data_IF_888096694290
#
_entry.id   IF_888096694290
#
_cell.length_a   1.000
_cell.length_b   1.000
_cell.length_c   1.000
_cell.angle_alpha   90.00
_cell.angle_beta   90.00
_cell.angle_gamma   90.00
#
_symmetry.space_group_name_H-M   'P 1'
#
loop_
_entity.id
_entity.type
_entity.pdbx_description
1 polymer ?
#
# COMPACT_ATOMS: atom_id res chain seq x y z
N UNK A 1 -18.75 -15.00 13.24
CA UNK A 1 -17.21 -14.00 13.22
C UNK A 1 -16.85 -14.85 11.66
N UNK A 2 -17.08 -13.63 10.36
CA UNK A 2 -17.06 -14.39 9.48
C UNK A 2 -15.49 -14.69 9.21
N UNK A 3 -14.72 -15.63 8.35
CA UNK A 3 -13.55 -15.79 8.26
C UNK A 3 -13.59 -14.98 7.02
N UNK A 4 -12.59 -14.00 6.96
CA UNK A 4 -12.15 -13.09 5.26
C UNK A 4 -11.80 -14.06 4.74
N UNK A 5 -12.27 -14.61 2.93
CA UNK A 5 -11.70 -14.80 2.45
C UNK A 5 -10.18 -15.45 2.08
N UNK A 6 -10.10 -16.05 2.51
CA UNK A 6 -7.97 -16.04 1.53
C UNK A 6 -7.98 -15.10 0.57
N UNK A 7 -7.01 -14.04 1.04
CA UNK A 7 -6.86 -13.26 -0.18
C UNK A 7 -5.99 -13.82 -1.23
N UNK A 8 -6.20 -13.59 -2.14
CA UNK A 8 -5.40 -13.93 -3.66
C UNK A 8 -4.09 -14.07 -3.69
N UNK A 9 -3.23 -15.35 -4.10
CA UNK A 9 -1.49 -15.14 -3.56
C UNK A 9 -1.05 -14.05 -4.46
N UNK A 10 0.03 -13.25 -4.12
CA UNK A 10 1.13 -12.08 -5.16
C UNK A 10 2.32 -12.43 -4.87
N UNK A 11 3.37 -11.89 -5.68
CA UNK A 11 4.62 -11.80 -5.05
C UNK A 11 4.91 -10.54 -5.87
N UNK A 12 6.16 -9.96 -4.53
CA UNK A 12 6.98 -8.44 -5.44
C UNK A 12 8.27 -9.26 -5.90
N UNK A 13 8.53 -9.20 -7.05
CA UNK A 13 9.68 -9.35 -7.76
C UNK A 13 10.97 -8.38 -8.31
N UNK A 14 11.65 -8.92 -7.80
CA UNK A 14 12.91 -7.45 -7.95
C UNK A 14 13.94 -7.91 -8.59
N UNK A 15 14.42 -6.26 -9.50
CA UNK A 15 15.36 -6.91 -10.55
C UNK A 15 16.49 -7.73 -10.13
N UNK A 16 17.13 -7.86 -8.82
CA UNK A 16 18.07 -9.04 -8.11
C UNK A 16 17.82 -10.14 -8.14
N UNK A 17 16.27 -10.61 -8.78
CA UNK A 17 15.77 -11.97 -8.15
C UNK A 17 15.33 -12.27 -7.00
N UNK A 18 15.29 -11.62 -6.32
CA UNK A 18 14.53 -11.56 -4.79
C UNK A 18 12.74 -11.74 -5.29
N UNK A 19 12.26 -12.77 -4.87
CA UNK A 19 11.31 -12.87 -4.71
C UNK A 19 10.13 -12.97 -3.45
N UNK A 20 9.40 -12.00 -3.17
CA UNK A 20 8.99 -11.88 -1.76
C UNK A 20 7.19 -12.31 -2.11
N UNK A 21 6.73 -13.74 -1.59
CA UNK A 21 5.38 -13.64 -1.75
C UNK A 21 4.63 -13.33 -0.13
N UNK A 22 3.70 -13.10 -0.82
CA UNK A 22 2.36 -12.60 0.22
C UNK A 22 0.98 -12.77 -0.21
N UNK A 23 -0.16 -12.21 0.37
CA UNK A 23 -1.87 -12.29 -0.02
C UNK A 23 -1.73 -10.92 -0.55
N UNK A 24 -2.53 -10.85 -1.36
CA UNK A 24 -2.92 -9.69 -1.85
C UNK A 24 -4.25 -9.18 -1.53
N UNK A 25 -4.62 -7.94 -0.89
CA UNK A 25 -5.67 -7.31 -0.64
C UNK A 25 -6.48 -6.45 -1.23
N UNK A 26 -5.93 -5.76 -2.33
CA UNK A 26 -6.42 -4.75 -3.32
C UNK A 26 -6.79 -5.33 -4.02
N UNK A 27 -6.50 -4.49 -5.78
CA UNK A 27 -6.90 -4.61 -7.22
C UNK A 27 -6.23 -6.11 -7.60
N UNK A 28 -6.74 -6.86 -7.81
CA UNK A 28 -6.33 -8.10 -8.64
C UNK A 28 -5.32 -7.49 -10.35
N UNK A 29 -4.39 -7.12 -9.99
CA UNK A 29 -3.93 -6.77 -11.37
C UNK A 29 -2.52 -6.55 -11.14
N UNK A 30 -1.08 -7.17 -12.37
CA UNK A 30 0.45 -6.69 -12.59
C UNK A 30 0.34 -5.48 -12.38
N UNK A 31 1.39 -4.93 -11.63
CA UNK A 31 2.21 -3.70 -11.92
C UNK A 31 3.59 -3.40 -12.18
N UNK A 32 4.27 -3.01 -12.80
CA UNK A 32 5.88 -2.63 -12.22
C UNK A 32 6.21 -0.78 -12.11
N UNK A 33 7.12 -0.37 -11.33
CA UNK A 33 7.46 0.66 -10.63
C UNK A 33 8.84 0.36 -10.33
N UNK A 34 9.15 1.39 -9.17
CA UNK A 34 10.17 1.56 -8.57
C UNK A 34 10.17 1.24 -7.02
N UNK A 35 10.67 0.17 -6.39
CA UNK A 35 9.94 0.18 -5.32
C UNK A 35 10.75 0.82 -4.05
N UNK A 36 9.94 1.99 -3.38
CA UNK A 36 10.66 2.36 -2.15
C UNK A 36 10.29 2.11 -0.86
N UNK A 37 11.19 2.47 -0.27
CA UNK A 37 10.39 2.23 1.46
C UNK A 37 9.74 3.46 2.23
N UNK A 38 8.89 3.29 3.12
CA UNK A 38 8.77 4.65 3.80
C UNK A 38 8.86 4.00 5.24
N UNK A 39 8.93 5.01 6.12
CA UNK A 39 9.16 4.90 7.59
C UNK A 39 8.04 5.73 8.30
N UNK A 40 7.24 5.98 7.91
CA UNK A 40 5.80 6.55 8.46
C UNK A 40 5.49 5.59 9.23
N UNK A 41 5.14 5.10 10.67
CA UNK A 41 4.24 4.77 11.13
C UNK A 41 2.53 5.32 11.42
N UNK A 42 2.27 6.28 10.82
CA UNK A 42 1.19 7.00 10.28
C UNK A 42 0.54 7.73 9.19
N UNK A 43 -0.39 7.92 8.73
CA UNK A 43 -0.58 8.90 7.33
C UNK A 43 -0.66 7.27 6.11
N UNK A 44 -1.20 6.59 6.65
CA UNK A 44 -1.29 6.10 4.73
C UNK A 44 -2.53 6.13 3.97
N UNK A 45 -3.61 6.68 4.42
CA UNK A 45 -4.22 7.12 3.28
C UNK A 45 -3.62 8.74 2.76
N UNK A 46 -2.89 9.73 3.02
CA UNK A 46 -2.57 10.86 3.05
C UNK A 46 -1.25 10.07 1.76
N UNK A 47 -0.47 9.26 2.32
CA UNK A 47 0.49 8.79 2.05
C UNK A 47 0.16 8.75 0.44
N UNK A 48 -0.62 6.88 0.60
CA UNK A 48 -1.11 6.56 -0.91
C UNK A 48 -2.03 7.54 -1.63
N UNK A 49 -2.37 8.73 -1.47
CA UNK A 49 -2.80 9.80 -2.66
C UNK A 49 -1.74 10.83 -2.71
N UNK A 50 -0.67 10.79 -2.68
CA UNK A 50 0.62 12.08 -2.46
C UNK A 50 0.92 11.50 -4.24
N UNK A 51 0.90 12.66 -4.34
CA UNK A 51 1.29 12.73 -6.43
C UNK A 51 3.06 12.26 -6.35
N UNK A 52 3.75 12.36 -5.43
CA UNK A 52 5.19 12.24 -5.55
C UNK A 52 5.37 10.64 -5.67
N UNK A 53 4.34 9.81 -5.44
CA UNK A 53 4.59 8.54 -5.03
C UNK A 53 3.91 7.59 -6.64
N UNK A 54 3.90 8.57 -7.48
CA UNK A 54 3.45 8.01 -8.81
C UNK A 54 4.52 7.09 -9.60
N UNK A 55 3.84 6.21 -10.62
CA UNK A 55 4.75 4.68 -10.49
C UNK A 55 5.93 4.09 -9.87
N UNK A 56 5.67 3.85 -8.44
CA UNK A 56 5.99 3.53 -7.37
C UNK A 56 5.74 2.61 -6.78
N UNK A 57 6.00 1.65 -6.11
CA UNK A 57 5.51 0.19 -5.22
C UNK A 57 6.08 0.83 -4.13
N UNK A 58 5.28 1.60 -2.91
CA UNK A 58 6.09 1.70 -1.99
C UNK A 58 5.60 0.80 -0.79
N UNK A 59 6.41 0.65 -0.33
CA UNK A 59 6.69 -0.67 1.16
C UNK A 59 6.62 0.04 2.43
N UNK A 60 6.29 -0.09 3.42
CA UNK A 60 5.88 0.71 4.15
C UNK A 60 6.77 -0.49 5.46
N UNK A 61 7.45 0.41 6.69
CA UNK A 61 8.00 -0.18 7.39
C UNK A 61 7.23 -0.68 8.54
N UNK A 62 6.19 -0.20 8.71
CA UNK A 62 5.11 0.02 9.87
C UNK A 62 4.93 -1.85 9.41
N UNK A 63 4.40 -2.60 10.76
CA UNK A 63 4.04 -3.49 10.34
C UNK A 63 2.46 -3.78 10.29
N UNK A 64 1.81 -2.61 11.06
CA UNK A 64 0.30 -2.88 11.18
C UNK A 64 -0.50 -1.87 10.16
N UNK A 65 -0.91 -1.79 9.03
CA UNK A 65 -1.67 -0.80 7.83
C UNK A 65 -2.95 -0.99 8.08
N UNK A 66 -3.93 -0.05 7.69
CA UNK A 66 -5.58 -0.24 8.25
C UNK A 66 -6.13 -0.14 9.30
N UNK A 67 -5.44 0.33 10.34
CA UNK A 67 -5.97 -0.06 11.38
C UNK A 67 -7.29 0.74 11.65
N UNK A 68 -7.18 2.16 11.17
CA UNK A 68 -7.89 3.36 11.24
C UNK A 68 -9.09 3.52 9.83
N UNK A 69 -8.87 2.58 8.71
CA UNK A 69 -9.47 2.46 7.70
C UNK A 69 -9.22 3.87 6.93
N UNK A 70 -10.08 4.32 5.88
CA UNK A 70 -9.68 5.15 5.38
C UNK A 70 -10.39 6.50 5.71
N UNK A 71 -10.54 7.64 5.75
CA UNK A 71 -11.26 8.91 5.89
C UNK A 71 -12.43 8.95 4.86
N UNK A 72 -13.33 9.87 5.05
CA UNK A 72 -14.81 9.79 3.82
C UNK A 72 -14.01 10.83 2.80
N UNK A 73 -13.82 10.42 1.13
CA UNK A 73 -13.08 11.23 0.62
C UNK A 73 -14.21 13.18 0.64
N UNK A 74 -15.00 13.40 1.00
CA UNK A 74 -15.90 14.52 1.55
C UNK A 74 -15.09 15.65 2.44
N UNK A 75 -13.85 14.60 2.97
CA UNK A 75 -12.93 15.18 4.53
C UNK A 75 -11.51 15.73 4.13
N UNK A 76 -11.07 15.66 2.63
CA UNK A 76 -10.13 15.84 1.98
C UNK A 76 -10.00 17.37 1.11
N UNK A 77 -9.60 18.16 2.53
CA UNK A 77 -9.29 19.61 2.72
C UNK A 77 -7.79 19.63 1.37
N UNK A 78 -8.23 20.52 0.56
CA UNK A 78 -6.50 20.58 0.12
C UNK A 78 -5.49 20.79 0.88
N UNK A 79 -3.99 20.59 0.40
CA UNK A 79 -3.25 20.13 1.39
C UNK A 79 -2.87 21.18 1.91
N UNK A 80 -2.23 21.09 3.65
CA UNK A 80 -2.11 22.69 4.26
C UNK A 80 -1.88 22.03 6.19
N UNK A 81 -1.35 21.03 6.13
CA UNK A 81 0.05 21.19 7.70
C UNK A 81 0.55 20.11 7.14
#
# INVERSE_FOLDING_TARGET
>A
MELAEPGKKGALVLEDGTIIQGVGFGAETEISGEVVFNTSMMGYPELLTDPSYQEQIVVMTYPILGSYGVPPSSIQGDGGV
#
